data_IF_959457699358
#
_entry.id   IF_959457699358
#
_cell.length_a   1.000
_cell.length_b   1.000
_cell.length_c   1.000
_cell.angle_alpha   90.00
_cell.angle_beta   90.00
_cell.angle_gamma   90.00
#
_symmetry.space_group_name_H-M   'P 1'
#
loop_
_entity.id
_entity.type
_entity.pdbx_description
1 polymer ?
#
# COMPACT_ATOMS: atom_id res chain seq x y z
N UNK A 1 -41.68 -56.54 -1.86
CA UNK A 1 -40.04 -56.91 -2.41
C UNK A 1 -39.23 -55.89 -1.97
N UNK A 2 -38.18 -56.41 -0.81
CA UNK A 2 -37.03 -56.60 -1.14
C UNK A 2 -36.15 -55.54 -1.46
N UNK A 3 -35.58 -55.37 0.62
CA UNK A 3 -34.19 -55.03 0.36
C UNK A 3 -32.95 -54.52 -0.40
N UNK A 4 -31.87 -53.36 -0.55
CA UNK A 4 -31.06 -54.07 0.05
C UNK A 4 -30.14 -52.28 0.90
N UNK A 5 -29.20 -52.53 1.70
CA UNK A 5 -28.46 -51.14 1.90
C UNK A 5 -27.39 -51.41 1.74
N UNK A 6 -26.45 -49.88 1.57
CA UNK A 6 -25.13 -49.98 1.09
C UNK A 6 -24.80 -48.55 2.17
N UNK A 7 -24.05 -48.57 3.62
CA UNK A 7 -23.44 -48.07 3.91
C UNK A 7 -21.45 -48.58 4.47
N UNK A 8 -20.84 -47.66 4.73
CA UNK A 8 -20.20 -46.20 4.57
C UNK A 8 -19.03 -46.44 3.99
N UNK A 9 -18.04 -45.07 3.82
CA UNK A 9 -16.84 -44.62 3.55
C UNK A 9 -16.64 -43.29 3.11
N UNK A 10 -15.21 -42.73 3.26
CA UNK A 10 -15.10 -41.65 4.13
C UNK A 10 -15.05 -40.26 3.80
N UNK A 11 -15.78 -38.96 3.97
CA UNK A 11 -15.09 -37.58 3.43
C UNK A 11 -13.51 -37.21 3.47
N UNK A 12 -13.07 -37.27 2.37
CA UNK A 12 -11.89 -36.63 2.28
C UNK A 12 -11.91 -34.96 2.72
N UNK A 13 -11.50 -34.78 3.34
CA UNK A 13 -11.14 -33.21 3.48
C UNK A 13 -10.01 -32.67 2.91
N UNK A 14 -10.36 -32.68 1.43
CA UNK A 14 -9.30 -31.98 0.57
C UNK A 14 -9.12 -30.13 1.24
N UNK A 15 -7.49 -30.16 1.61
CA UNK A 15 -7.37 -28.94 2.05
C UNK A 15 -8.27 -27.88 0.72
N UNK A 16 -8.52 -27.00 1.11
CA UNK A 16 -9.31 -25.71 0.14
C UNK A 16 -7.73 -25.14 -0.50
N UNK A 17 -6.59 -25.70 0.07
CA UNK A 17 -5.34 -24.45 -0.16
C UNK A 17 -4.57 -24.57 -1.52
N UNK A 18 -5.11 -25.75 -2.31
CA UNK A 18 -4.34 -26.00 -4.02
C UNK A 18 -5.07 -25.43 -5.14
N UNK A 19 -6.13 -24.51 -4.57
CA UNK A 19 -6.70 -23.88 -5.98
C UNK A 19 -6.25 -22.49 -6.20
N UNK A 20 -5.36 -21.86 -5.39
CA UNK A 20 -4.93 -21.02 -5.24
C UNK A 20 -3.12 -21.26 -5.88
N UNK A 21 -2.89 -21.92 -6.03
CA UNK A 21 -1.24 -22.19 -6.61
C UNK A 21 -1.28 -22.29 -8.23
N UNK A 22 -2.78 -22.58 -8.79
CA UNK A 22 -2.99 -22.42 -10.21
C UNK A 22 -3.17 -21.64 -11.12
N UNK A 23 -3.55 -20.26 -10.02
CA UNK A 23 -4.23 -19.25 -10.89
C UNK A 23 -3.00 -18.02 -11.19
N UNK A 24 -1.67 -18.22 -11.24
CA UNK A 24 -0.52 -17.84 -12.33
C UNK A 24 -0.75 -17.79 -13.61
N UNK A 25 -1.74 -16.55 -14.23
CA UNK A 25 -2.42 -16.30 -15.65
C UNK A 25 -1.14 -16.44 -16.48
N UNK A 26 -1.72 -17.21 -17.72
CA UNK A 26 -0.71 -18.35 -18.24
C UNK A 26 0.40 -17.04 -19.15
N UNK A 27 0.20 -15.84 -19.17
CA UNK A 27 0.98 -15.00 -19.61
C UNK A 27 2.19 -14.46 -18.64
N UNK A 28 2.42 -14.93 -17.53
CA UNK A 28 3.37 -15.29 -16.25
C UNK A 28 4.61 -16.60 -16.65
N UNK A 29 3.56 -17.59 -17.55
CA UNK A 29 4.67 -18.64 -17.96
C UNK A 29 5.22 -18.38 -19.29
N UNK A 30 4.83 -17.61 -20.32
CA UNK A 30 5.45 -17.28 -21.34
C UNK A 30 6.13 -16.56 -21.49
N UNK A 31 6.45 -15.34 -20.37
CA UNK A 31 7.60 -14.79 -20.35
C UNK A 31 8.83 -15.12 -19.55
N UNK A 32 8.11 -15.72 -18.57
CA UNK A 32 9.90 -16.91 -17.92
C UNK A 32 10.10 -17.56 -19.22
N UNK A 33 9.64 -18.44 -19.88
CA UNK A 33 10.42 -18.93 -21.19
C UNK A 33 10.73 -17.76 -22.11
N UNK A 34 9.97 -16.93 -22.70
CA UNK A 34 10.89 -16.20 -23.46
C UNK A 34 12.28 -15.54 -22.78
N UNK A 35 12.63 -14.90 -21.56
CA UNK A 35 13.59 -14.55 -20.79
C UNK A 35 14.47 -15.43 -20.02
N UNK A 36 14.33 -16.51 -20.52
CA UNK A 36 15.39 -18.18 -20.47
C UNK A 36 16.40 -17.91 -21.19
N UNK A 37 15.91 -17.35 -22.34
CA UNK A 37 17.35 -17.52 -23.64
C UNK A 37 18.19 -16.07 -23.70
N UNK A 38 18.36 -15.44 -22.74
CA UNK A 38 18.49 -13.87 -22.43
C UNK A 38 19.74 -13.99 -20.95
N UNK A 39 20.62 -14.73 -21.18
CA UNK A 39 21.99 -13.82 -19.94
C UNK A 39 21.51 -15.01 -18.81
N UNK A 40 22.24 -15.61 -17.90
CA UNK A 40 22.53 -15.63 -17.03
C UNK A 40 22.78 -14.57 -15.83
N UNK A 41 21.94 -13.67 -15.78
CA UNK A 41 21.61 -12.46 -14.97
C UNK A 41 21.15 -13.00 -13.18
N UNK A 42 21.92 -12.75 -12.57
CA UNK A 42 21.45 -13.17 -11.32
C UNK A 42 19.82 -12.19 -11.12
N UNK A 43 19.03 -13.16 -10.71
CA UNK A 43 17.31 -12.65 -10.60
C UNK A 43 16.96 -11.98 -9.50
N UNK A 44 16.91 -10.57 -9.28
CA UNK A 44 16.53 -10.11 -7.86
C UNK A 44 15.67 -11.07 -7.61
N UNK A 45 15.77 -10.86 -5.76
CA UNK A 45 14.91 -11.62 -4.72
C UNK A 45 13.36 -11.13 -5.30
N UNK A 46 13.38 -9.76 -5.14
CA UNK A 46 12.10 -9.05 -5.43
C UNK A 46 11.48 -8.26 -6.48
N UNK A 47 10.47 -8.55 -6.54
CA UNK A 47 9.69 -8.33 -7.67
C UNK A 47 8.40 -7.48 -7.68
N UNK A 48 8.14 -6.61 -8.36
CA UNK A 48 6.88 -5.84 -8.00
C UNK A 48 5.93 -5.32 -9.33
N UNK A 49 5.06 -5.45 -9.11
CA UNK A 49 3.87 -5.55 -10.71
C UNK A 49 2.90 -4.65 -9.86
N UNK A 50 2.71 -3.31 -10.89
CA UNK A 50 1.91 -2.31 -10.90
C UNK A 50 0.50 -2.87 -11.97
N UNK A 51 -0.61 -2.94 -11.42
CA UNK A 51 -1.73 -3.75 -12.44
C UNK A 51 -1.98 -2.45 -12.82
N UNK A 52 -1.75 -1.71 -13.75
CA UNK A 52 -1.84 -0.82 -14.69
C UNK A 52 -1.34 -0.99 -15.97
N UNK A 53 -2.37 -0.77 -17.05
CA UNK A 53 -1.28 -0.79 -18.49
C UNK A 53 -0.25 0.26 -18.96
N UNK A 54 0.45 -0.86 -19.66
CA UNK A 54 1.52 -0.03 -20.25
C UNK A 54 1.16 1.08 -21.13
N UNK A 55 2.04 2.06 -21.82
CA UNK A 55 1.28 2.63 -23.48
C UNK A 55 2.29 1.92 -24.08
N UNK A 56 1.15 1.74 -25.18
CA UNK A 56 1.84 1.49 -26.52
C UNK A 56 2.57 2.59 -27.49
N UNK A 57 2.16 3.77 -26.78
CA UNK A 57 2.67 4.93 -27.30
C UNK A 57 4.60 4.97 -27.12
N UNK A 58 4.70 4.52 -26.52
CA UNK A 58 6.46 4.39 -25.61
C UNK A 58 7.39 3.72 -27.11
N UNK A 59 9.00 4.38 -27.35
CA UNK A 59 9.21 3.62 -28.52
C UNK A 59 10.31 2.27 -28.01
N UNK A 60 10.64 1.64 -28.27
CA UNK A 60 11.43 0.36 -28.33
C UNK A 60 12.93 0.36 -26.91
N UNK A 61 13.76 2.03 -27.35
CA UNK A 61 14.55 2.25 -26.40
C UNK A 61 14.13 2.74 -25.52
N UNK A 62 13.30 3.20 -24.83
CA UNK A 62 12.63 4.22 -24.28
C UNK A 62 12.24 3.01 -22.98
N UNK A 63 12.01 3.97 -21.71
CA UNK A 63 11.73 3.10 -20.70
C UNK A 63 10.29 2.83 -20.69
N UNK A 64 9.48 1.97 -20.52
CA UNK A 64 8.04 1.92 -19.69
C UNK A 64 7.30 3.16 -19.29
N UNK A 65 6.15 3.25 -20.06
CA UNK A 65 5.52 4.55 -19.34
C UNK A 65 4.16 4.00 -19.00
N UNK A 66 3.35 4.37 -17.94
CA UNK A 66 2.21 3.78 -17.26
C UNK A 66 0.82 4.95 -17.17
N UNK A 67 -0.17 4.79 -17.32
CA UNK A 67 -1.03 6.30 -17.64
C UNK A 67 -2.00 5.68 -16.20
N UNK A 68 -2.03 6.46 -15.35
CA UNK A 68 -2.73 6.45 -13.99
C UNK A 68 -3.84 7.59 -13.87
N UNK A 69 -4.89 7.34 -13.40
CA UNK A 69 -5.86 8.48 -13.00
C UNK A 69 -5.71 8.91 -11.68
N UNK A 70 -5.70 10.09 -11.58
CA UNK A 70 -5.84 10.51 -9.80
C UNK A 70 -6.83 10.32 -8.88
N UNK A 71 -6.30 9.60 -8.19
CA UNK A 71 -7.25 9.18 -6.78
C UNK A 71 -7.87 8.11 -6.86
N UNK A 72 -7.48 7.08 -7.99
CA UNK A 72 -7.74 6.27 -8.20
C UNK A 72 -6.81 4.90 -7.95
N UNK A 73 -7.39 4.14 -7.42
CA UNK A 73 -6.77 3.07 -6.81
C UNK A 73 -5.72 2.19 -7.39
N UNK A 74 -4.92 1.99 -7.32
CA UNK A 74 -4.11 0.90 -8.43
C UNK A 74 -3.29 -0.18 -7.47
N UNK A 75 -3.70 -1.26 -7.69
CA UNK A 75 -2.64 -2.22 -6.92
C UNK A 75 -1.15 -2.36 -7.68
N UNK A 76 -0.40 -2.85 -6.45
CA UNK A 76 1.24 -3.38 -6.56
C UNK A 76 1.34 -4.02 -5.76
N UNK A 77 1.21 -5.72 -6.64
CA UNK A 77 1.53 -6.92 -6.05
C UNK A 77 3.30 -7.41 -5.82
N UNK A 78 3.57 -7.55 -5.05
CA UNK A 78 4.80 -8.12 -3.99
C UNK A 78 5.17 -9.09 -4.14
N UNK A 79 6.24 -9.67 -4.48
CA UNK A 79 6.66 -11.03 -5.31
C UNK A 79 7.58 -11.17 -4.94
N UNK A 80 8.24 -12.52 -3.92
CA UNK A 80 9.54 -12.79 -3.61
C UNK A 80 9.57 -14.01 -4.94
N UNK A 81 10.78 -13.91 -5.84
CA UNK A 81 11.12 -15.15 -6.31
C UNK A 81 11.82 -16.20 -6.07
N UNK A 82 12.61 -15.77 -4.73
CA UNK A 82 14.17 -16.66 -4.31
C UNK A 82 13.33 -17.48 -3.14
N UNK A 83 12.10 -17.55 -3.11
CA UNK A 83 12.32 -18.23 -1.69
C UNK A 83 13.05 -19.60 -0.73
N UNK A 84 13.52 -19.75 -1.42
CA UNK A 84 14.43 -20.99 -0.82
C UNK A 84 15.77 -20.31 -0.70
N UNK A 85 16.65 -19.30 -0.90
CA UNK A 85 17.65 -18.49 -0.64
C UNK A 85 17.77 -17.68 0.52
N UNK A 86 16.62 -17.56 0.72
CA UNK A 86 15.79 -16.32 1.75
C UNK A 86 14.99 -16.67 3.06
N UNK A 87 15.48 -18.00 3.02
CA UNK A 87 14.58 -18.69 4.48
C UNK A 87 15.75 -17.88 5.63
N UNK A 88 16.98 -17.42 5.46
CA UNK A 88 17.68 -17.07 6.33
C UNK A 88 17.38 -15.59 6.64
N UNK A 89 16.08 -15.14 5.97
CA UNK A 89 15.91 -13.58 6.31
C UNK A 89 15.55 -13.96 8.16
N UNK A 90 16.05 -13.62 9.09
CA UNK A 90 15.81 -13.87 10.33
C UNK A 90 14.73 -13.40 10.49
N UNK A 91 14.18 -11.92 9.81
CA UNK A 91 13.16 -11.72 9.98
C UNK A 91 11.49 -12.05 9.71
N UNK A 92 10.23 -11.99 10.01
CA UNK A 92 9.45 -12.20 9.65
C UNK A 92 8.62 -11.43 8.55
N UNK A 93 9.15 -10.22 8.70
CA UNK A 93 8.54 -9.26 7.53
C UNK A 93 9.69 -8.03 7.09
N UNK A 94 9.33 -7.95 6.14
CA UNK A 94 10.02 -6.97 5.04
C UNK A 94 9.99 -5.73 5.53
N UNK A 95 10.35 -4.31 5.61
CA UNK A 95 9.89 -3.34 5.19
C UNK A 95 9.96 -2.71 3.62
N UNK A 96 8.67 -2.28 3.12
CA UNK A 96 8.62 -1.26 2.22
C UNK A 96 8.26 -0.19 1.87
N UNK A 97 9.14 0.75 1.54
CA UNK A 97 8.96 2.00 1.40
C UNK A 97 8.78 2.44 -0.03
N UNK A 98 7.35 3.17 -0.84
CA UNK A 98 6.80 3.55 -2.10
C UNK A 98 7.11 4.89 -1.47
N UNK A 99 7.74 5.74 -2.88
CA UNK A 99 7.64 7.07 -2.97
C UNK A 99 7.06 7.53 -4.85
N UNK A 100 6.43 8.58 -4.71
CA UNK A 100 6.27 9.24 -5.71
C UNK A 100 6.84 10.69 -6.27
N UNK A 101 8.23 10.00 -7.49
CA UNK A 101 9.51 11.32 -6.98
C UNK A 101 9.61 11.77 -8.37
N UNK A 102 9.78 13.13 -9.00
CA UNK A 102 9.96 13.46 -10.49
C UNK A 102 11.07 12.26 -10.85
N UNK A 103 11.20 12.05 -12.12
CA UNK A 103 12.04 11.84 -13.10
C UNK A 103 12.74 12.45 -13.82
N UNK A 104 12.34 13.97 -14.00
CA UNK A 104 13.03 14.80 -14.66
C UNK A 104 14.37 15.08 -13.05
N UNK A 105 15.44 15.04 -13.94
CA UNK A 105 16.80 15.90 -12.52
C UNK A 105 16.40 17.04 -12.28
N UNK A 106 16.31 18.04 -12.77
CA UNK A 106 15.67 19.51 -12.36
C UNK A 106 14.84 19.39 -11.44
N UNK A 107 13.69 18.99 -11.71
CA UNK A 107 12.76 18.84 -10.58
C UNK A 107 13.11 18.11 -9.58
N UNK A 108 13.24 16.66 -9.24
CA UNK A 108 14.30 16.58 -8.71
C UNK A 108 15.13 17.62 -7.58
N UNK A 109 15.61 18.08 -7.99
CA UNK A 109 16.77 18.82 -7.11
C UNK A 109 15.57 20.01 -6.56
N UNK A 110 14.54 20.54 -7.03
CA UNK A 110 13.98 21.75 -6.63
C UNK A 110 12.66 20.79 -5.93
N UNK A 111 12.30 19.10 -5.92
CA UNK A 111 11.21 18.70 -5.56
C UNK A 111 10.64 19.21 -4.00
N UNK A 112 11.58 19.76 -3.07
CA UNK A 112 11.12 19.92 -1.54
C UNK A 112 10.30 21.32 -2.51
N UNK A 113 10.97 22.41 -3.13
CA UNK A 113 9.87 23.42 -3.25
C UNK A 113 8.37 22.87 -3.96
N UNK A 114 8.63 22.20 -5.17
CA UNK A 114 7.54 21.36 -5.75
C UNK A 114 6.53 21.07 -4.98
N UNK A 115 6.71 20.06 -3.89
CA UNK A 115 5.70 19.30 -3.25
C UNK A 115 4.76 20.33 -2.41
N UNK A 116 5.86 21.12 -1.87
CA UNK A 116 5.51 22.45 -0.73
C UNK A 116 4.49 23.52 -1.61
N UNK A 117 4.63 23.47 -2.83
CA UNK A 117 3.82 24.46 -3.78
C UNK A 117 2.76 23.66 -3.67
N UNK A 118 2.46 21.98 -4.10
CA UNK A 118 1.69 21.57 -4.49
C UNK A 118 0.52 21.66 -2.97
N UNK A 119 1.05 21.44 -2.05
CA UNK A 119 0.63 21.32 -0.33
C UNK A 119 -0.25 22.49 -0.26
N UNK A 120 0.44 23.52 -0.86
CA UNK A 120 -0.04 24.95 -0.72
C UNK A 120 -1.63 25.00 -1.25
N UNK A 121 -1.77 24.54 -2.21
CA UNK A 121 -2.96 24.84 -2.94
C UNK A 121 -4.20 23.66 -2.59
N UNK A 122 -3.15 22.52 -2.00
CA UNK A 122 -4.17 21.24 -1.67
C UNK A 122 -3.55 21.05 -0.13
N UNK A 123 -4.44 22.29 0.81
CA UNK A 123 -4.13 21.90 2.51
C UNK A 123 -4.85 20.84 2.99
N UNK A 124 -3.90 19.82 3.59
CA UNK A 124 -4.63 18.69 4.23
C UNK A 124 -4.48 17.46 2.95
N UNK A 125 -4.29 17.48 1.43
CA UNK A 125 -4.50 16.30 0.73
C UNK A 125 -3.17 16.06 0.93
N UNK A 126 -2.14 14.71 0.47
CA UNK A 126 -1.53 13.91 0.63
C UNK A 126 -1.13 13.54 -0.91
N UNK A 127 -0.27 13.54 -1.47
CA UNK A 127 0.42 13.01 -3.04
C UNK A 127 0.15 11.49 -3.03
N UNK A 128 0.72 10.45 -2.33
CA UNK A 128 0.82 9.25 -2.23
C UNK A 128 0.09 9.25 -0.90
N UNK A 129 -1.31 7.89 -1.06
CA UNK A 129 -1.91 7.65 -0.24
C UNK A 129 -2.30 5.66 -0.46
N UNK A 130 -2.22 5.08 0.88
CA UNK A 130 -2.65 3.85 0.50
C UNK A 130 -3.96 3.64 0.85
N UNK A 131 -4.78 2.80 0.17
CA UNK A 131 -6.21 2.17 0.14
C UNK A 131 -6.32 0.78 0.90
N UNK A 132 -5.80 0.94 2.47
CA UNK A 132 -5.76 -0.43 3.41
C UNK A 132 -6.77 -0.96 3.23
N UNK A 133 -8.35 -0.52 2.87
CA UNK A 133 -9.19 -1.45 3.14
C UNK A 133 -9.06 -2.51 1.51
N UNK A 134 -8.44 -1.84 0.53
CA UNK A 134 -8.30 -3.14 -0.41
C UNK A 134 -6.85 -3.98 -0.97
N UNK A 135 -5.69 -3.21 0.34
CA UNK A 135 -4.27 -3.82 0.20
C UNK A 135 -4.52 -5.36 1.10
N UNK A 136 -4.14 -6.02 0.84
CA UNK A 136 -3.90 -7.88 1.25
C UNK A 136 -2.28 -8.03 1.42
N UNK A 137 -2.29 -8.49 2.89
CA UNK A 137 -0.61 -9.22 3.76
C UNK A 137 -0.39 -7.99 3.88
N UNK A 138 -0.26 -6.56 3.71
CA UNK A 138 0.52 -5.43 4.40
C UNK A 138 0.36 -5.12 5.50
N UNK A 139 0.72 -5.08 6.31
CA UNK A 139 1.20 -4.91 7.70
C UNK A 139 1.51 -3.55 8.17
N UNK A 140 1.20 -2.85 9.13
CA UNK A 140 1.25 -1.32 9.91
C UNK A 140 1.18 -0.07 8.16
N UNK A 141 0.80 -0.32 7.81
CA UNK A 141 0.79 0.90 6.81
C UNK A 141 0.95 2.41 7.78
N UNK A 142 1.92 3.12 6.82
CA UNK A 142 2.17 4.20 7.36
C UNK A 142 2.62 5.27 6.83
N UNK A 143 1.91 6.68 6.65
CA UNK A 143 1.79 7.52 5.87
C UNK A 143 2.27 8.79 6.61
N UNK A 144 3.71 9.01 6.99
CA UNK A 144 3.70 10.42 7.62
C UNK A 144 3.63 12.00 7.47
N UNK A 145 2.62 12.81 7.82
CA UNK A 145 1.89 13.94 7.57
C UNK A 145 3.11 14.60 7.09
N UNK A 146 4.15 14.64 7.17
CA UNK A 146 5.13 15.56 6.71
C UNK A 146 5.84 15.56 5.09
N UNK A 147 5.68 13.74 4.94
CA UNK A 147 6.43 12.93 3.98
C UNK A 147 4.99 12.69 3.17
N UNK A 148 4.62 13.58 2.08
CA UNK A 148 3.32 13.62 1.30
C UNK A 148 3.22 12.77 0.08
N UNK A 149 4.92 12.40 -0.42
CA UNK A 149 5.14 11.70 -1.33
C UNK A 149 5.50 10.08 -1.05
N UNK A 150 5.16 9.60 -0.09
CA UNK A 150 6.25 8.82 0.71
C UNK A 150 4.78 7.89 1.72
N UNK A 151 4.63 6.38 1.35
CA UNK A 151 4.04 5.69 2.05
C UNK A 151 4.92 4.43 2.80
N UNK A 152 4.72 3.57 3.71
CA UNK A 152 5.81 2.77 4.19
C UNK A 152 4.78 1.38 5.02
N UNK A 153 5.37 -0.17 4.69
CA UNK A 153 4.73 -0.94 5.47
C UNK A 153 5.23 -1.69 5.40
N UNK A 154 5.11 -3.48 6.27
CA UNK A 154 5.29 -3.95 5.93
C UNK A 154 4.99 -5.29 5.35
N UNK A 155 5.07 -6.59 4.94
CA UNK A 155 5.03 -7.46 4.06
C UNK A 155 5.72 -8.73 4.37
N UNK A 156 4.98 -10.42 4.46
CA UNK A 156 5.82 -11.10 4.66
C UNK A 156 6.49 -11.89 3.41
N UNK A 157 7.39 -11.88 3.24
CA UNK A 157 8.01 -12.10 1.86
C UNK A 157 7.30 -13.55 1.41
N UNK A 158 7.33 -14.79 1.94
CA UNK A 158 6.90 -15.74 1.75
C UNK A 158 5.52 -16.04 1.02
N UNK A 159 3.99 -15.11 1.75
CA UNK A 159 3.22 -15.02 1.59
C UNK A 159 2.81 -13.77 0.20
N UNK A 160 1.82 -13.93 -0.45
CA UNK A 160 1.05 -12.93 -1.44
C UNK A 160 0.79 -11.89 -0.63
N UNK A 161 1.52 -10.45 -0.83
CA UNK A 161 1.13 -9.54 -0.45
C UNK A 161 1.17 -8.44 -1.44
N UNK A 162 -0.10 -7.58 -1.70
CA UNK A 162 -0.47 -6.49 -2.38
C UNK A 162 -1.06 -5.27 -1.96
N UNK A 163 0.19 -3.88 -2.64
CA UNK A 163 -0.65 -2.86 -1.61
C UNK A 163 -1.55 -1.72 -2.32
N UNK A 164 -2.74 -1.11 -2.24
CA UNK A 164 -2.97 -0.65 -3.34
C UNK A 164 -2.74 0.83 -3.24
N UNK A 165 -2.21 1.23 -4.48
CA UNK A 165 -1.95 2.74 -4.00
C UNK A 165 -2.71 3.84 -4.79
N UNK A 166 -3.05 5.28 -4.13
CA UNK A 166 -3.72 6.14 -4.68
C UNK A 166 -2.72 7.48 -4.69
N UNK A 167 -2.31 8.14 -6.58
CA UNK A 167 -1.61 9.08 -6.88
C UNK A 167 -2.60 10.21 -6.56
N UNK A 168 -2.83 11.02 -6.11
CA UNK A 168 -3.43 12.14 -5.85
C UNK A 168 -2.90 13.73 -6.60
N UNK A 169 -1.54 13.99 -6.83
CA UNK A 169 -1.50 14.44 -8.09
C UNK A 169 -1.11 14.27 -9.11
N UNK A 170 -1.65 15.62 -10.64
CA UNK A 170 -1.42 15.04 -11.81
C UNK A 170 0.05 15.62 -12.29
N UNK A 171 0.17 15.34 -13.13
CA UNK A 171 1.58 15.76 -14.20
C UNK A 171 1.49 16.62 -14.65
N UNK A 172 0.28 17.39 -15.27
CA UNK A 172 -0.03 18.53 -15.69
C UNK A 172 0.86 20.10 -14.69
N UNK A 173 0.42 19.61 -13.36
CA UNK A 173 0.43 20.43 -12.00
C UNK A 173 1.74 21.14 -11.80
N UNK A 174 2.65 20.12 -12.71
CA UNK A 174 4.21 20.60 -12.15
C UNK A 174 5.14 21.36 -13.43
N UNK A 175 3.84 21.57 -14.49
CA UNK A 175 4.51 22.71 -15.56
C UNK A 175 4.57 23.87 -15.27
N UNK A 176 5.50 24.47 -15.66
CA UNK A 176 5.31 25.85 -15.59
C UNK A 176 4.52 26.53 -16.24
N UNK A 177 3.20 25.88 -17.24
CA UNK A 177 2.47 26.83 -17.22
C UNK A 177 1.40 26.22 -17.23
N UNK A 178 0.81 26.20 -16.07
CA UNK A 178 -0.39 25.71 -15.84
C UNK A 178 -1.74 25.63 -16.44
N UNK A 179 -1.66 26.38 -16.90
CA UNK A 179 -3.02 26.31 -17.70
C UNK A 179 -3.24 25.71 -19.08
N UNK A 180 -3.09 24.38 -19.47
CA UNK A 180 -3.13 23.54 -20.59
C UNK A 180 -1.87 23.89 -20.92
N UNK A 181 -2.29 22.79 -22.53
CA UNK A 181 -1.00 22.49 -23.98
C UNK A 181 0.07 22.10 -23.44
N UNK A 182 0.74 22.12 -22.37
CA UNK A 182 1.74 21.75 -22.04
C UNK A 182 2.15 20.04 -21.95
N UNK A 183 2.70 19.49 -22.33
CA UNK A 183 3.24 17.96 -21.81
C UNK A 183 3.80 17.71 -20.23
N UNK A 184 2.42 17.43 -19.63
CA UNK A 184 2.66 17.04 -18.34
C UNK A 184 3.81 16.36 -17.66
N UNK A 185 4.36 16.80 -16.73
CA UNK A 185 6.14 15.90 -15.93
C UNK A 185 5.65 14.36 -15.84
N UNK A 186 6.71 13.19 -16.29
CA UNK A 186 6.58 11.88 -15.86
C UNK A 186 6.59 12.21 -14.00
N UNK A 187 6.47 10.91 -13.60
CA UNK A 187 6.78 10.90 -12.37
C UNK A 187 7.80 8.98 -12.03
N UNK A 188 8.61 9.08 -11.18
CA UNK A 188 8.77 7.50 -10.43
C UNK A 188 8.04 7.16 -9.63
N UNK A 189 7.17 5.70 -9.62
CA UNK A 189 7.01 4.86 -8.45
C UNK A 189 8.34 4.28 -8.12
N UNK A 190 8.89 4.68 -6.86
CA UNK A 190 9.72 3.80 -6.67
C UNK A 190 9.44 3.37 -5.37
N UNK A 191 10.20 2.16 -5.07
CA UNK A 191 10.09 0.93 -4.12
C UNK A 191 11.09 0.49 -3.60
N UNK A 192 11.46 0.94 -2.28
CA UNK A 192 12.43 0.58 -1.54
C UNK A 192 12.51 -0.46 -0.08
N UNK A 193 12.98 -1.77 -0.31
CA UNK A 193 13.04 -2.81 -0.02
C UNK A 193 14.22 -3.20 1.30
N UNK A 194 14.04 -2.98 2.74
CA UNK A 194 14.43 -3.43 4.00
C UNK A 194 14.51 -4.65 4.43
N UNK A 195 15.17 -4.91 4.89
CA UNK A 195 15.22 -6.32 6.00
C UNK A 195 15.74 -5.52 7.88
N UNK A 196 15.40 -6.35 8.37
CA UNK A 196 16.31 -6.25 10.31
C UNK A 196 17.46 -6.16 9.99
N UNK A 197 18.50 -5.05 10.64
CA UNK A 197 19.58 -4.95 11.37
C UNK A 197 19.53 -5.84 12.53
N UNK A 198 20.62 -6.14 12.91
CA UNK A 198 21.03 -6.74 14.35
C UNK A 198 19.98 -5.91 15.76
N UNK A 199 19.96 -5.18 15.31
CA UNK A 199 18.90 -4.63 16.28
C UNK A 199 17.82 -4.22 16.34
N UNK A 200 16.88 -4.53 15.22
CA UNK A 200 15.27 -5.44 15.04
C UNK A 200 15.06 -4.09 14.47
N UNK A 201 15.69 -2.89 13.69
CA UNK A 201 15.43 -1.77 12.85
C UNK A 201 15.36 -2.29 11.23
N UNK A 202 14.50 -1.65 10.71
CA UNK A 202 14.54 -1.68 8.93
C UNK A 202 15.29 -1.02 8.31
N UNK A 203 16.67 -0.53 8.67
CA UNK A 203 17.76 -0.02 7.85
C UNK A 203 18.73 -1.03 6.77
N UNK A 204 18.77 -2.71 7.05
CA UNK A 204 19.41 -2.76 5.74
C UNK A 204 18.66 -3.07 4.31
N UNK A 205 19.59 -2.09 3.64
CA UNK A 205 18.58 -2.27 2.01
C UNK A 205 19.12 -3.33 1.51
N UNK A 206 17.65 -4.19 0.78
CA UNK A 206 17.70 -5.11 -0.36
C UNK A 206 17.82 -4.94 -1.44
N UNK A 207 16.90 -4.47 -1.96
CA UNK A 207 16.30 -3.95 -3.49
C UNK A 207 15.41 -2.43 -3.54
N UNK A 208 15.63 -1.93 -4.55
CA UNK A 208 15.14 -0.77 -5.16
C UNK A 208 14.47 -1.16 -6.44
N UNK A 209 13.49 -0.65 -6.79
CA UNK A 209 12.88 -0.61 -8.22
C UNK A 209 11.83 0.48 -8.20
N UNK A 210 11.47 0.75 -9.76
CA UNK A 210 10.83 1.34 -10.27
C UNK A 210 9.98 1.94 -11.43
N UNK A 211 9.14 2.19 -11.73
CA UNK A 211 8.48 2.31 -13.05
C UNK A 211 8.02 4.19 -13.27
N UNK A 212 7.90 4.51 -14.33
CA UNK A 212 7.88 5.62 -15.31
C UNK A 212 6.25 5.62 -15.03
N UNK A 213 5.45 6.79 -14.31
CA UNK A 213 4.13 7.08 -14.65
C UNK A 213 4.18 8.36 -15.11
N UNK A 214 2.67 8.37 -15.75
CA UNK A 214 1.80 9.46 -15.96
C UNK A 214 0.61 9.64 -15.39
N UNK A 215 0.42 10.54 -14.70
CA UNK A 215 -1.15 10.61 -13.60
C UNK A 215 -1.87 11.49 -14.00
N UNK A 216 -3.15 11.30 -14.49
CA UNK A 216 -3.93 12.43 -15.64
C UNK A 216 -5.27 12.88 -14.35
N UNK A 217 -6.15 13.46 -15.26
CA UNK A 217 -7.58 14.20 -14.13
C UNK A 217 -8.35 12.65 -14.28
N UNK A 218 -8.79 12.25 -13.00
CA UNK A 218 -9.86 10.93 -13.22
C UNK A 218 -10.13 10.89 -14.65
N UNK A 219 -10.84 9.77 -15.25
CA UNK A 219 -10.79 8.74 -16.78
C UNK A 219 -9.69 9.27 -17.59
N UNK A 220 -8.60 10.17 -17.63
CA UNK A 220 -7.39 11.29 -18.86
C UNK A 220 -7.02 9.62 -18.55
N UNK A 221 -6.43 9.03 -17.89
CA UNK A 221 -5.60 7.37 -18.68
C UNK A 221 -6.07 6.66 -19.37
N UNK A 222 -7.93 6.54 -19.32
CA UNK A 222 -8.62 5.86 -20.05
C UNK A 222 -8.27 6.33 -21.50
N UNK A 223 -9.12 7.59 -21.71
CA UNK A 223 -8.96 8.49 -22.60
C UNK A 223 -7.34 8.46 -23.95
N UNK A 224 -6.48 8.62 -22.85
CA UNK A 224 -5.25 9.11 -23.52
C UNK A 224 -4.59 7.29 -23.92
N UNK A 225 -4.82 6.31 -23.03
CA UNK A 225 -4.51 4.91 -23.62
C UNK A 225 -5.13 4.09 -24.78
N UNK A 226 -6.76 4.84 -24.88
CA UNK A 226 -7.18 4.74 -26.14
C UNK A 226 -6.85 5.19 -27.29
N UNK A 227 -6.74 6.84 -27.06
CA UNK A 227 -6.15 7.61 -28.22
C UNK A 227 -4.75 7.51 -28.68
N UNK A 228 -4.20 6.89 -27.64
CA UNK A 228 -2.25 6.35 -27.88
C UNK A 228 -2.71 5.09 -28.76
N UNK A 229 -3.35 4.12 -28.54
CA UNK A 229 -3.87 2.35 -29.59
C UNK A 229 -3.72 3.54 -30.83
N UNK A 230 -5.19 3.48 -30.86
CA UNK A 230 -5.74 3.88 -32.38
C UNK A 230 -4.97 4.64 -33.17
N UNK A 231 -3.58 5.34 -32.39
CA UNK A 231 -2.83 6.02 -33.58
C UNK A 231 -1.62 5.38 -33.53
N UNK A 232 -1.32 4.15 -32.70
CA UNK A 232 -0.34 3.34 -33.22
C UNK A 232 -1.07 2.49 -34.32
N UNK A 233 -1.92 2.13 -34.50
CA UNK A 233 -2.99 1.18 -35.23
C UNK A 233 -2.87 1.48 -36.41
N UNK A 234 -2.96 2.84 -36.79
CA UNK A 234 -3.39 3.57 -37.68
C UNK A 234 -1.33 3.66 -38.71
N UNK A 235 -0.96 3.26 -37.97
CA UNK A 235 0.69 3.56 -38.40
C UNK A 235 1.10 2.04 -39.35
N UNK A 236 1.45 2.19 -40.44
CA UNK A 236 2.49 0.77 -41.20
C UNK A 236 2.93 0.23 -40.54
N UNK A 237 3.53 -1.25 -40.64
CA UNK A 237 3.48 -1.87 -40.34
C UNK A 237 5.43 -1.33 -39.72
N UNK A 238 6.30 -1.18 -40.62
CA UNK A 238 7.69 -0.80 -40.03
C UNK A 238 7.64 0.37 -38.94
N UNK A 239 6.52 0.83 -38.84
CA UNK A 239 6.48 2.62 -38.32
C UNK A 239 6.08 1.70 -36.63
N UNK A 240 4.76 0.45 -36.71
CA UNK A 240 5.10 0.22 -35.40
C UNK A 240 5.83 -0.52 -34.64
N UNK A 241 6.59 -1.58 -35.37
CA UNK A 241 8.01 -2.06 -34.98
C UNK A 241 8.58 -1.15 -34.50
N UNK A 242 8.98 0.07 -34.32
CA UNK A 242 9.73 1.43 -33.80
C UNK A 242 9.46 1.83 -32.35
N UNK A 243 8.06 0.79 -31.89
CA UNK A 243 7.04 1.34 -30.63
C UNK A 243 6.79 -0.41 -29.92
N UNK A 244 6.90 0.16 -28.52
CA UNK A 244 6.63 -1.17 -27.42
C UNK A 244 4.76 -1.78 -27.70
N UNK A 245 4.87 -3.08 -27.55
CA UNK A 245 3.74 -3.44 -26.96
C UNK A 245 3.08 -2.98 -25.42
N UNK A 246 1.67 -2.76 -25.87
CA UNK A 246 1.00 -2.46 -24.59
C UNK A 246 1.18 -3.80 -23.66
N UNK A 247 1.26 -3.90 -22.75
CA UNK A 247 0.87 -4.82 -22.14
C UNK A 247 -0.38 -4.50 -20.80
N UNK A 248 -0.96 -5.35 -19.95
CA UNK A 248 -1.81 -4.79 -19.00
C UNK A 248 -1.40 -4.51 -17.93
N UNK A 249 -0.46 -4.73 -17.62
CA UNK A 249 0.47 -4.65 -16.11
C UNK A 249 2.32 -4.06 -16.29
N UNK A 250 2.56 -3.27 -15.74
CA UNK A 250 3.77 -2.88 -15.45
C UNK A 250 4.64 -3.46 -14.59
N UNK A 251 5.49 -4.17 -15.23
CA UNK A 251 6.83 -5.00 -14.60
C UNK A 251 7.81 -3.50 -13.61
N UNK A 252 8.16 -3.20 -12.81
CA UNK A 252 8.93 -2.31 -12.11
C UNK A 252 10.44 -2.78 -12.37
N UNK A 253 11.52 -2.33 -12.81
CA UNK A 253 12.34 -1.96 -13.45
C UNK A 253 13.74 -1.63 -12.21
N UNK A 254 15.15 -2.67 -11.57
CA UNK A 254 16.01 -2.13 -10.74
C UNK A 254 16.08 -0.94 -11.18
N UNK A 255 16.73 -0.47 -10.16
CA UNK A 255 17.13 0.98 -9.79
C UNK A 255 18.46 1.57 -8.80
N UNK A 256 18.73 2.52 -8.74
CA UNK A 256 19.55 2.68 -7.06
C UNK A 256 18.74 3.29 -6.31
N UNK A 257 18.88 3.07 -4.82
CA UNK A 257 18.11 3.05 -3.50
C UNK A 257 18.08 4.83 -3.54
N UNK A 258 16.56 5.44 -3.43
CA UNK A 258 16.39 6.70 -3.19
C UNK A 258 16.62 6.98 -1.27
N UNK A 259 16.90 8.12 -1.52
CA UNK A 259 17.75 8.93 -2.30
C UNK A 259 19.19 8.73 -3.19
N UNK A 260 19.58 8.77 -4.19
CA UNK A 260 21.05 9.03 -4.62
C UNK A 260 22.01 8.94 -3.73
N UNK A 261 22.40 8.12 -3.45
CA UNK A 261 23.83 7.69 -2.44
C UNK A 261 25.06 7.70 -3.12
N UNK A 262 25.64 9.00 -2.89
CA UNK A 262 27.03 9.62 -3.29
C UNK A 262 28.08 7.92 -2.99
N UNK A 263 28.32 7.42 -3.73
CA UNK A 263 28.93 6.52 -3.20
C UNK A 263 30.24 6.19 -2.61
N UNK A 264 29.95 5.78 -1.27
CA UNK A 264 31.96 6.44 -0.85
C UNK A 264 32.18 4.95 -0.28
N UNK A 265 31.93 3.82 -1.56
CA UNK A 265 32.60 2.75 -1.30
C UNK A 265 32.93 2.18 -2.72
N UNK A 266 34.44 2.95 -3.47
CA UNK A 266 34.78 2.16 -4.18
C UNK A 266 36.59 2.96 -4.22
N UNK A 267 37.56 2.42 -3.42
CA UNK A 267 38.69 2.69 -3.50
C UNK A 267 39.18 2.40 -4.93
N UNK A 268 40.21 3.86 -5.79
CA UNK A 268 41.25 3.74 -5.84
C UNK A 268 42.01 4.90 -6.07
N UNK A 269 43.02 4.65 -5.85
CA UNK A 269 44.08 5.78 -5.60
C UNK A 269 44.05 7.28 -6.71
N UNK A 270 43.85 8.34 -6.32
CA UNK A 270 44.60 9.30 -6.87
C UNK A 270 44.51 10.77 -5.92
N UNK A 271 45.28 11.62 -5.70
CA UNK A 271 45.15 12.33 -4.24
C UNK A 271 44.72 13.50 -5.02
N UNK A 272 43.26 14.30 -4.15
CA UNK A 272 43.03 15.29 -4.51
C UNK A 272 43.70 16.17 -3.04
N UNK A 273 43.63 17.59 -3.71
CA UNK A 273 43.83 18.56 -2.59
C UNK A 273 43.67 18.75 -1.27
N UNK A 274 44.05 18.69 -0.31
CA UNK A 274 44.09 19.63 1.06
C UNK A 274 43.48 20.85 0.83
N UNK A 275 42.45 20.81 1.29
CA UNK A 275 41.73 21.61 2.16
C UNK A 275 41.37 21.93 3.06
N UNK A 276 42.11 22.73 4.07
CA UNK A 276 42.18 22.70 5.12
C UNK A 276 41.69 23.75 5.85
N UNK A 277 40.48 23.59 6.66
CA UNK A 277 39.43 24.03 7.59
C UNK A 277 39.74 24.00 8.70
N UNK A 278 40.49 24.88 9.38
CA UNK A 278 40.57 25.31 10.84
C UNK A 278 39.52 26.01 11.78
N UNK A 279 39.23 25.04 12.74
CA UNK A 279 38.11 25.63 13.39
C UNK A 279 38.56 27.35 14.27
N UNK A 280 37.61 28.40 13.92
CA UNK A 280 37.93 29.88 14.43
C UNK A 280 37.32 29.62 15.47
N UNK A 281 37.02 29.36 16.72
CA UNK A 281 36.69 29.66 17.45
C UNK A 281 36.16 31.13 18.12
N UNK A 282 35.05 32.15 18.42
CA UNK A 282 34.96 33.18 18.98
C UNK A 282 33.81 33.20 19.80
N UNK A 283 34.00 33.66 21.33
CA UNK A 283 33.69 34.18 22.25
C UNK A 283 33.29 35.16 22.30
N UNK A 284 32.05 35.32 22.70
CA UNK A 284 31.34 36.49 23.27
C UNK A 284 31.29 38.15 23.70
N UNK A 285 30.72 39.03 23.38
CA UNK A 285 30.22 40.16 24.47
C UNK A 285 28.56 40.09 24.81
N UNK A 286 28.19 40.41 26.14
CA UNK A 286 27.14 40.87 26.64
C UNK A 286 26.09 41.52 26.39
N UNK A 287 24.82 41.57 26.45
CA UNK A 287 24.25 42.77 26.36
C UNK A 287 22.40 42.13 26.71
N UNK A 288 22.21 42.18 28.28
CA UNK A 288 21.12 42.11 29.27
C UNK A 288 19.92 42.52 28.59
N UNK A 289 19.01 41.99 28.80
CA UNK A 289 17.66 42.09 29.32
C UNK A 289 16.46 40.90 29.81
N UNK A 290 16.11 40.63 30.59
CA UNK A 290 14.51 39.95 30.82
C UNK A 290 13.50 40.82 31.57
N UNK A 291 12.34 40.34 31.82
CA UNK A 291 12.03 39.95 33.27
C UNK A 291 11.23 38.73 32.93
N UNK A 292 11.66 38.05 34.00
CA UNK A 292 10.83 37.16 34.97
C UNK A 292 9.26 37.27 35.87
N UNK A 293 8.41 36.54 35.61
CA UNK A 293 7.20 36.39 36.47
C UNK A 293 6.16 34.68 36.41
N UNK A 294 6.98 33.51 37.36
CA UNK A 294 6.51 33.29 38.35
C UNK A 294 5.18 32.79 38.27
N UNK A 295 5.13 31.56 38.72
CA UNK A 295 3.77 30.44 39.36
C UNK A 295 2.97 30.58 38.27
N UNK A 296 2.18 28.93 38.24
CA UNK A 296 2.25 27.83 39.34
C UNK A 296 1.78 26.61 38.40
N UNK A 297 2.31 25.35 39.40
CA UNK A 297 2.08 24.13 39.20
C UNK A 297 0.45 23.46 38.98
N UNK A 298 -0.07 23.28 38.18
CA UNK A 298 -1.18 22.79 38.16
C UNK A 298 -0.97 21.46 37.09
N UNK A 299 -0.89 19.83 38.38
CA UNK A 299 -1.30 18.75 37.69
C UNK A 299 -2.65 18.46 37.52
N UNK A 300 -2.77 18.22 36.29
CA UNK A 300 -4.41 17.56 35.87
C UNK A 300 -4.34 17.43 34.27
N UNK A 301 -5.20 15.96 34.23
CA UNK A 301 -5.91 16.00 32.83
C UNK A 301 -5.30 14.88 31.38
N UNK A 302 -5.31 13.95 31.48
CA UNK A 302 -4.94 12.94 30.38
C UNK A 302 -6.31 13.36 29.23
N UNK A 303 -5.67 14.31 28.27
CA UNK A 303 -6.26 14.27 27.19
C UNK A 303 -5.68 13.51 25.46
N UNK A 304 -6.54 12.80 25.46
CA UNK A 304 -6.34 11.62 24.23
C UNK A 304 -6.45 13.11 22.99
N UNK A 305 -5.29 12.58 22.73
CA UNK A 305 -4.53 13.14 21.35
C UNK A 305 -6.34 12.73 20.37
N UNK A 306 -6.82 13.40 19.68
CA UNK A 306 -7.55 13.22 18.44
C UNK A 306 -6.64 13.74 17.21
N UNK A 307 -5.81 13.28 17.03
CA UNK A 307 -5.29 13.65 15.97
C UNK A 307 -4.71 12.39 14.92
N UNK A 308 -5.07 11.19 14.68
CA UNK A 308 -5.09 10.09 13.72
C UNK A 308 -6.96 9.42 13.41
N UNK A 309 -6.61 9.96 12.23
CA UNK A 309 -7.85 8.70 11.60
C UNK A 309 -8.50 9.71 10.61
N UNK A 310 -8.30 9.73 9.19
CA UNK A 310 -8.63 10.26 8.11
C UNK A 310 -9.17 9.02 7.22
N UNK A 311 -8.36 7.96 7.73
CA UNK A 311 -8.93 6.44 6.97
C UNK A 311 -10.01 6.53 7.60
N UNK A 312 -10.62 6.80 9.04
CA UNK A 312 -12.16 6.73 9.26
C UNK A 312 -12.79 7.69 8.86
N UNK A 313 -12.50 8.69 8.35
CA UNK A 313 -13.36 10.07 8.22
C UNK A 313 -13.74 9.75 6.91
N UNK A 314 -13.25 8.83 5.77
CA UNK A 314 -13.60 8.43 4.64
C UNK A 314 -14.54 7.69 4.66
N UNK A 315 -14.11 6.32 5.64
CA UNK A 315 -15.06 5.04 5.98
C UNK A 315 -16.82 5.44 6.44
N UNK A 316 -16.39 6.73 7.65
CA UNK A 316 -17.15 6.81 8.24
C UNK A 316 -18.48 7.45 7.13
N UNK A 317 -17.56 8.71 6.21
CA UNK A 317 -18.91 9.37 5.18
C UNK A 317 -18.90 8.39 3.87
N UNK A 318 -18.27 7.10 3.63
CA UNK A 318 -18.59 6.51 3.01
C UNK A 318 -20.08 5.00 2.84
N UNK A 319 -19.86 5.05 4.79
CA UNK A 319 -20.89 4.34 5.08
C UNK A 319 -22.18 5.46 5.02
N UNK A 320 -21.68 6.98 5.78
CA UNK A 320 -22.65 7.93 6.04
C UNK A 320 -23.71 8.20 4.40
N UNK A 321 -22.94 8.12 3.32
CA UNK A 321 -23.02 8.40 1.96
C UNK A 321 -23.94 7.36 1.48
N UNK A 322 -23.38 6.05 1.76
CA UNK A 322 -24.05 5.00 1.30
C UNK A 322 -25.17 4.55 2.36
N UNK A 323 -25.41 4.74 3.12
CA UNK A 323 -26.45 4.86 4.15
C UNK A 323 -27.75 5.95 3.65
N UNK A 324 -27.21 6.89 3.31
CA UNK A 324 -28.21 7.91 2.95
C UNK A 324 -28.94 7.69 1.31
N UNK A 325 -27.95 6.74 0.76
CA UNK A 325 -28.57 6.20 -0.83
C UNK A 325 -29.31 5.52 -0.88
N UNK A 326 -29.18 4.48 -0.18
CA UNK A 326 -29.48 2.91 0.17
C UNK A 326 -31.15 3.25 1.20
N UNK A 327 -31.16 3.87 1.92
CA UNK A 327 -32.11 3.46 2.82
C UNK A 327 -32.83 5.00 3.60
N UNK A 328 -32.72 6.50 2.24
CA UNK A 328 -32.92 7.58 3.07
C UNK A 328 -32.89 8.05 4.66
N UNK A 329 -33.43 9.37 4.74
CA UNK A 329 -33.32 9.72 6.19
C UNK A 329 -34.07 9.39 7.09
N UNK A 330 -34.72 7.77 7.05
CA UNK A 330 -35.41 7.25 7.89
C UNK A 330 -34.77 6.31 8.92
N UNK A 331 -33.84 6.80 9.63
CA UNK A 331 -32.58 6.10 10.50
C UNK A 331 -32.81 5.17 11.36
N UNK A 332 -34.09 4.03 11.11
CA UNK A 332 -34.41 2.83 11.76
C UNK A 332 -33.88 1.24 11.31
N UNK A 333 -33.27 0.75 12.42
CA UNK A 333 -32.51 -0.36 12.19
C UNK A 333 -31.78 -1.34 11.24
N UNK A 334 -31.82 -0.60 10.42
CA UNK A 334 -30.77 -0.89 9.13
C UNK A 334 -29.72 -1.47 9.23
N UNK A 335 -28.50 -0.70 10.58
CA UNK A 335 -27.12 -1.60 10.62
C UNK A 335 -27.13 -3.01 10.80
N UNK A 336 -27.65 -3.70 11.86
CA UNK A 336 -27.93 -5.49 11.79
C UNK A 336 -27.86 -5.71 10.45
N UNK A 337 -28.62 -5.16 9.43
CA UNK A 337 -28.47 -6.42 8.12
C UNK A 337 -27.27 -5.53 7.05
N UNK A 338 -27.05 -4.94 7.20
CA UNK A 338 -25.39 -4.70 6.60
C UNK A 338 -24.61 -5.12 7.46
N UNK A 339 -24.69 -5.53 8.71
CA UNK A 339 -23.47 -6.24 9.70
C UNK A 339 -23.54 -7.52 8.91
N UNK A 340 -24.93 -8.46 8.00
CA UNK A 340 -25.14 -9.77 7.49
C UNK A 340 -24.37 -9.85 6.00
N UNK A 341 -24.65 -8.91 5.66
CA UNK A 341 -24.38 -8.71 4.09
C UNK A 341 -23.25 -9.47 3.85
N UNK A 342 -23.12 -10.02 2.77
CA UNK A 342 -21.70 -10.81 2.19
C UNK A 342 -20.77 -10.00 1.29
N UNK A 343 -19.62 -10.25 1.22
CA UNK A 343 -18.84 -9.67 0.49
C UNK A 343 -19.20 -9.16 -1.21
N UNK A 344 -20.31 -10.10 -1.73
CA UNK A 344 -20.28 -10.18 -2.77
C UNK A 344 -21.62 -9.56 -3.00
N UNK A 345 -22.91 -9.58 -2.12
CA UNK A 345 -23.46 -8.80 -1.56
C UNK A 345 -23.24 -7.38 -1.89
N UNK A 346 -22.25 -6.69 -0.90
CA UNK A 346 -21.33 -5.16 -0.94
C UNK A 346 -21.11 -5.03 -2.36
N UNK A 347 -20.66 -6.04 -3.57
CA UNK A 347 -19.77 -5.56 -4.29
C UNK A 347 -20.87 -5.47 -5.49
N UNK A 348 -22.06 -6.66 -5.22
CA UNK A 348 -23.52 -6.54 -6.59
C UNK A 348 -24.01 -4.95 -6.15
N UNK A 349 -24.18 -4.43 -5.28
CA UNK A 349 -24.69 -3.32 -4.92
C UNK A 349 -23.49 -2.07 -5.11
N UNK A 350 -22.69 -1.94 -4.58
CA UNK A 350 -21.69 -0.74 -4.92
C UNK A 350 -20.17 -0.41 -6.08
N UNK A 351 -20.62 -1.86 -6.38
CA UNK A 351 -19.37 -2.08 -7.51
C UNK A 351 -18.24 -3.00 -6.46
N UNK A 352 -17.35 -3.30 -7.53
CA UNK A 352 -16.59 -4.37 -6.91
C UNK A 352 -15.31 -3.35 -6.18
N UNK A 353 -14.50 -2.24 -6.65
CA UNK A 353 -13.81 -1.99 -5.02
C UNK A 353 -14.34 -1.06 -4.38
N UNK A 354 -15.61 -0.41 -3.95
CA UNK A 354 -16.19 0.50 -2.95
C UNK A 354 -16.72 -0.84 -2.42
N UNK A 355 -17.60 -1.44 -2.86
CA UNK A 355 -18.48 -3.19 -1.97
C UNK A 355 -17.09 -3.36 -1.29
N UNK A 356 -15.38 -3.74 -1.62
CA UNK A 356 -14.64 -4.52 -1.12
C UNK A 356 -14.46 -3.61 0.04
N UNK A 357 -13.65 -2.22 0.05
CA UNK A 357 -13.71 -1.12 0.79
C UNK A 357 -14.77 -1.24 1.96
N UNK A 358 -15.98 -1.34 1.47
CA UNK A 358 -16.50 -1.08 2.68
C UNK A 358 -17.20 -2.44 3.21
N UNK A 359 -16.85 -3.47 2.72
CA UNK A 359 -16.99 -4.89 3.34
C UNK A 359 -16.00 -4.99 4.64
N UNK A 360 -14.53 -4.98 3.88
CA UNK A 360 -13.25 -4.85 4.71
C UNK A 360 -13.43 -3.62 6.30
N UNK A 361 -14.24 -2.56 5.58
CA UNK A 361 -14.40 -1.68 6.92
C UNK A 361 -15.15 -1.68 7.83
N UNK A 362 -16.21 -2.64 7.67
CA UNK A 362 -17.38 -3.46 8.31
C UNK A 362 -16.84 -4.44 9.44
N UNK A 363 -16.40 -4.84 8.37
CA UNK A 363 -16.19 -6.52 8.91
C UNK A 363 -14.69 -6.70 9.75
N UNK A 364 -13.69 -5.62 9.09
CA UNK A 364 -12.09 -5.66 9.70
C UNK A 364 -12.06 -5.09 10.90
N UNK A 365 -12.77 -4.26 11.15
CA UNK A 365 -13.31 -3.59 12.54
C UNK A 365 -13.39 -4.56 13.32
N UNK A 366 -12.38 -4.58 14.39
CA UNK A 366 -12.59 -5.37 15.85
C UNK A 366 -13.05 -4.17 16.64
N UNK A 367 -14.22 -4.83 16.46
CA UNK A 367 -15.28 -3.72 17.61
C UNK A 367 -15.02 -4.18 19.29
N UNK A 368 -14.32 -3.36 19.96
CA UNK A 368 -14.14 -3.48 20.93
C UNK A 368 -15.08 -3.99 21.97
N UNK A 369 -15.47 -5.08 23.14
CA UNK A 369 -16.86 -5.46 23.48
C UNK A 369 -16.84 -4.09 24.31
N UNK A 370 -17.72 -3.73 24.51
CA UNK A 370 -18.57 -2.26 24.94
C UNK A 370 -18.62 -3.23 26.79
N UNK A 371 -18.91 -4.13 26.71
CA UNK A 371 -19.30 -4.84 28.26
C UNK A 371 -18.83 -6.59 27.95
N UNK A 372 -17.97 -6.95 28.82
CA UNK A 372 -17.42 -8.59 28.61
C UNK A 372 -18.60 -9.43 29.79
N UNK A 373 -19.40 -9.86 29.46
CA UNK A 373 -20.10 -10.55 30.36
C UNK A 373 -19.58 -12.02 30.92
N UNK A 374 -19.02 -12.20 31.86
CA UNK A 374 -18.65 -13.66 32.56
C UNK A 374 -20.10 -14.36 33.02
N UNK A 375 -20.07 -15.38 32.02
CA UNK A 375 -21.57 -16.21 32.36
C UNK A 375 -20.65 -17.44 32.88
N UNK A 376 -20.89 -17.96 34.39
CA UNK A 376 -20.64 -19.39 34.69
C UNK A 376 -21.90 -20.00 35.42
N UNK A 377 -21.92 -21.17 34.78
CA UNK A 377 -22.77 -22.32 34.97
C UNK A 377 -22.86 -22.62 36.83
N UNK A 378 -23.85 -21.91 37.02
CA UNK A 378 -23.70 -22.59 38.80
C UNK A 378 -24.07 -23.51 39.22
N UNK A 379 -22.84 -24.78 39.45
CA UNK A 379 -23.42 -25.48 40.08
C UNK A 379 -24.04 -25.79 41.42
N UNK A 380 -25.10 -26.98 40.91
CA UNK A 380 -26.26 -27.13 41.70
C UNK A 380 -25.27 -27.68 43.30
N UNK A 381 -25.53 -26.32 44.22
CA UNK A 381 -24.80 -26.99 45.28
C UNK A 381 -25.75 -28.38 46.13
N UNK A 382 -25.63 -29.20 45.84
CA UNK A 382 -26.37 -30.68 46.37
C UNK A 382 -25.38 -31.81 45.77
N UNK A 383 -24.24 -31.98 45.87
CA UNK A 383 -23.45 -33.17 45.95
C UNK A 383 -22.04 -33.37 46.76
N UNK A 384 -21.92 -34.39 47.18
CA UNK A 384 -20.90 -34.61 48.27
C UNK A 384 -19.31 -34.49 47.68
N UNK A 385 -18.48 -33.67 48.18
CA UNK A 385 -17.30 -33.88 47.09
C UNK A 385 -16.61 -34.77 47.41
N UNK A 386 -15.95 -35.25 46.04
CA UNK A 386 -14.94 -36.45 45.18
C UNK A 386 -13.98 -35.44 44.63
N UNK A 387 -12.74 -35.55 45.37
CA UNK A 387 -11.89 -34.77 44.66
C UNK A 387 -11.05 -35.18 43.01
N UNK A 388 -10.31 -35.09 42.15
CA UNK A 388 -9.83 -33.61 41.51
C UNK A 388 -9.64 -33.74 40.34
N UNK A 389 -10.98 -33.59 39.11
CA UNK A 389 -10.53 -33.11 37.95
C UNK A 389 -10.77 -31.93 37.25
N UNK A 390 -10.17 -31.67 36.18
CA UNK A 390 -9.98 -30.41 35.36
C UNK A 390 -11.64 -29.93 34.81
N UNK A 391 -12.45 -28.89 35.33
CA UNK A 391 -13.68 -28.73 34.76
C UNK A 391 -13.49 -27.58 33.22
N UNK A 392 -13.76 -28.54 32.32
CA UNK A 392 -13.73 -27.42 31.15
C UNK A 392 -14.77 -26.27 31.06
N UNK A 393 -14.89 -25.32 31.46
CA UNK A 393 -15.09 -23.93 31.44
C UNK A 393 -15.07 -23.76 29.70
N UNK A 394 -17.17 -24.11 29.50
CA UNK A 394 -17.28 -23.58 28.12
C UNK A 394 -17.79 -22.14 27.91
N UNK A 395 -16.72 -21.40 28.06
CA UNK A 395 -16.94 -19.79 27.15
C UNK A 395 -17.92 -19.98 26.30
N UNK A 396 -18.71 -19.30 26.61
CA UNK A 396 -20.55 -19.04 25.41
C UNK A 396 -19.44 -17.57 25.07
N UNK A 397 -19.17 -17.09 24.13
CA UNK A 397 -18.99 -15.50 23.83
C UNK A 397 -20.46 -15.10 23.49
N UNK A 398 -21.17 -14.27 24.26
CA UNK A 398 -22.58 -14.09 23.49
C UNK A 398 -22.09 -12.16 23.57
N UNK A 399 -21.72 -12.17 22.40
CA UNK A 399 -21.24 -10.50 21.54
C UNK A 399 -22.51 -9.80 21.73
N UNK A 400 -23.38 -8.94 22.52
CA UNK A 400 -24.23 -8.19 23.04
C UNK A 400 -24.69 -6.59 22.01
N UNK A 401 -24.80 -6.68 20.56
CA UNK A 401 -24.28 -5.30 19.95
C UNK A 401 -25.59 -4.37 20.27
N UNK A 402 -25.71 -3.49 21.10
CA UNK A 402 -26.50 -2.48 21.52
C UNK A 402 -26.27 -1.27 21.17
N UNK A 403 -26.50 -0.99 19.59
CA UNK A 403 -25.90 0.58 19.62
C UNK A 403 -27.21 1.62 20.04
N UNK A 404 -26.63 2.54 20.15
CA UNK A 404 -27.45 3.74 19.96
C UNK A 404 -26.49 4.55 19.22
#
# INVERSE_FOLDING_TARGET
>A
MLFWHNQPEPYHQHSTASYIRDALAPFLKHEEERHATENGAKWSPFQYVLCAATSPAVKQQEETLTYLNQGQSYEIRMLNRKLVEYTDISSKYVKSIVRVVFHDRRLQYTEHQQLEGWRWNRPGDRILDVDTPLSVGVVEPRAHPLQLNTIEFLWDPVKNASVFIQVNCISTEFTPRKHGGEKGVPFRIQIDTFTQNEHGEYLEHMHSSSCQVKVFKPKGADRKLKTDREKIDKKSHQDREKYQSSHETTMLTECSPWPDAPNLGSTNNTPSPVYHSSPTSCSFTDGNSSPIQQGELILSGCSSDVSNGRSSINAIALISYFFRQLFGDSGQSVGADLLKMSREDLIQICGPSDGIRLFNTIKGRCIQPRLTIYVCQQQARNQPQTKPGGGEGRLLYISNYCGY
#
